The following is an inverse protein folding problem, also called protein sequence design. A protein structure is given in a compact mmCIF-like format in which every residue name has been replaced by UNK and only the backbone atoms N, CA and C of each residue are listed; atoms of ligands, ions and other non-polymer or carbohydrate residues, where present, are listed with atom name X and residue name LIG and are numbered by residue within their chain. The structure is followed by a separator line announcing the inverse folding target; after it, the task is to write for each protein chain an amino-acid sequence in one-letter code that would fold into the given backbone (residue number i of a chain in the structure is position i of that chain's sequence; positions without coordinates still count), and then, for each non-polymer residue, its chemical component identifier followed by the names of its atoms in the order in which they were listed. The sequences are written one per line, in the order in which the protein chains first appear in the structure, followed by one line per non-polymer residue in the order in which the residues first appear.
data_IF_580748296266
#
_entry.id   IF_580748296266
#
_cell.length_a   1.000
_cell.length_b   1.000
_cell.length_c   1.000
_cell.angle_alpha   90.00
_cell.angle_beta   90.00
_cell.angle_gamma   90.00
#
_symmetry.space_group_name_H-M   'P 1'
#
loop_
_entity.id
_entity.type
_entity.pdbx_description
1 polymer ?
#
# COMPACT_ATOMS: atom_id res chain seq x y z
N UNK A 1 21.07 -73.41 -39.71
CA UNK A 1 20.50 -72.04 -39.10
C UNK A 1 20.56 -71.83 -37.76
N UNK A 2 20.97 -70.75 -37.29
CA UNK A 2 20.83 -70.65 -35.94
C UNK A 2 20.39 -69.27 -35.97
N UNK A 3 19.29 -69.47 -34.47
CA UNK A 3 18.05 -68.53 -34.52
C UNK A 3 18.35 -67.43 -33.19
N UNK A 4 18.97 -66.39 -33.43
CA UNK A 4 19.18 -65.13 -32.32
C UNK A 4 17.78 -64.59 -32.26
N UNK A 5 17.55 -64.86 -30.67
CA UNK A 5 16.73 -64.70 -29.75
C UNK A 5 16.57 -63.34 -29.10
N UNK A 6 16.37 -62.33 -30.06
CA UNK A 6 16.36 -61.15 -29.18
C UNK A 6 15.88 -60.98 -27.98
N UNK A 7 16.63 -60.43 -27.34
CA UNK A 7 16.17 -59.61 -25.73
C UNK A 7 15.20 -59.56 -25.53
N UNK A 8 14.49 -59.46 -24.92
CA UNK A 8 13.36 -58.57 -24.13
C UNK A 8 13.63 -57.88 -23.37
N UNK A 9 14.06 -56.29 -23.67
CA UNK A 9 13.88 -55.21 -22.59
C UNK A 9 13.46 -54.76 -21.57
N UNK A 10 14.32 -55.01 -20.29
CA UNK A 10 13.63 -54.40 -19.40
C UNK A 10 13.42 -52.86 -19.11
N UNK A 11 12.56 -52.16 -20.01
CA UNK A 11 12.79 -50.90 -20.58
C UNK A 11 11.48 -50.21 -19.48
N UNK A 12 10.41 -51.07 -19.77
CA UNK A 12 9.47 -50.70 -19.15
C UNK A 12 9.20 -50.52 -17.52
N UNK A 13 9.87 -51.75 -16.75
CA UNK A 13 10.45 -50.98 -15.60
C UNK A 13 10.72 -49.97 -14.71
N UNK A 14 11.90 -49.36 -15.43
CA UNK A 14 12.50 -47.95 -15.46
C UNK A 14 12.06 -46.94 -15.30
N UNK A 15 11.29 -47.31 -16.22
CA UNK A 15 10.39 -45.62 -16.81
C UNK A 15 9.24 -44.87 -15.37
N UNK A 16 8.72 -45.99 -14.81
CA UNK A 16 8.10 -46.14 -13.47
C UNK A 16 8.90 -45.20 -12.88
N UNK A 17 10.19 -45.88 -12.44
CA UNK A 17 10.86 -45.38 -11.31
C UNK A 17 11.20 -43.79 -11.71
N UNK A 18 12.07 -43.96 -13.14
CA UNK A 18 12.33 -42.62 -13.75
C UNK A 18 11.03 -41.27 -13.39
N UNK A 19 9.93 -41.79 -13.90
CA UNK A 19 8.16 -40.53 -13.62
C UNK A 19 8.21 -41.12 -12.17
N UNK A 20 8.37 -41.55 -10.94
CA UNK A 20 7.96 -41.29 -9.75
C UNK A 20 9.04 -40.23 -9.43
N UNK A 21 10.26 -40.42 -9.77
CA UNK A 21 11.43 -39.49 -8.93
C UNK A 21 11.17 -37.75 -9.84
N UNK A 22 10.69 -37.77 -11.16
CA UNK A 22 10.26 -36.85 -11.62
C UNK A 22 9.32 -36.05 -10.80
N UNK A 23 8.51 -36.68 -10.46
CA UNK A 23 7.29 -36.59 -9.84
C UNK A 23 7.44 -35.72 -8.51
N UNK A 24 8.45 -36.06 -7.70
CA UNK A 24 8.86 -35.93 -6.36
C UNK A 24 9.81 -34.83 -6.93
N UNK A 25 10.38 -34.82 -7.68
CA UNK A 25 11.06 -33.33 -8.38
C UNK A 25 10.57 -31.78 -8.68
N UNK A 26 9.11 -32.34 -8.97
CA UNK A 26 8.00 -31.59 -9.51
C UNK A 26 7.57 -30.79 -8.20
N UNK A 27 7.03 -31.96 -7.55
CA UNK A 27 6.72 -31.51 -5.93
C UNK A 27 7.01 -30.57 -5.09
N UNK A 28 8.71 -30.96 -5.73
CA UNK A 28 9.87 -30.00 -4.73
C UNK A 28 9.69 -28.59 -4.99
N UNK A 29 10.29 -28.75 -6.44
CA UNK A 29 10.09 -27.21 -6.99
C UNK A 29 8.85 -26.10 -7.18
N UNK A 30 7.40 -26.95 -6.71
CA UNK A 30 6.30 -26.45 -6.55
C UNK A 30 6.58 -25.88 -5.56
N UNK A 31 6.57 -26.29 -4.16
CA UNK A 31 6.84 -26.22 -2.92
C UNK A 31 7.76 -24.99 -2.60
N UNK A 32 8.73 -24.72 -3.31
CA UNK A 32 9.96 -23.94 -3.24
C UNK A 32 9.09 -22.22 -3.97
N UNK A 33 8.37 -22.61 -4.99
CA UNK A 33 7.74 -21.50 -5.83
C UNK A 33 7.27 -21.00 -5.06
N UNK A 34 5.74 -21.89 -4.48
CA UNK A 34 4.69 -21.34 -3.54
C UNK A 34 5.49 -20.67 -2.52
N UNK A 35 6.48 -21.05 -1.74
CA UNK A 35 7.24 -20.02 -0.81
C UNK A 35 7.80 -18.69 -1.21
N UNK A 36 8.57 -18.95 -2.31
CA UNK A 36 9.04 -18.11 -2.74
C UNK A 36 7.80 -17.04 -3.03
N UNK A 37 7.11 -17.25 -4.04
CA UNK A 37 5.64 -16.53 -4.22
C UNK A 37 5.23 -15.99 -2.99
N UNK A 38 4.76 -17.23 -1.71
CA UNK A 38 4.63 -16.15 -0.52
C UNK A 38 5.28 -15.04 -0.34
N UNK A 39 6.34 -14.99 0.23
CA UNK A 39 7.14 -14.01 0.66
C UNK A 39 7.72 -12.84 0.08
N UNK A 40 7.49 -13.24 -1.27
CA UNK A 40 7.44 -11.63 -2.23
C UNK A 40 5.61 -10.95 -2.26
N UNK A 41 4.75 -11.70 -2.25
CA UNK A 41 3.26 -11.46 -1.71
C UNK A 41 3.43 -10.32 -0.14
N UNK A 42 4.12 -10.89 0.82
CA UNK A 42 4.45 -10.57 2.00
C UNK A 42 5.28 -9.32 2.23
N UNK A 43 6.35 -9.44 1.43
CA UNK A 43 7.52 -8.08 1.08
C UNK A 43 6.32 -7.13 0.54
N UNK A 44 5.76 -7.49 -0.54
CA UNK A 44 4.81 -6.06 -0.95
C UNK A 44 3.88 -5.74 -0.54
N UNK A 45 3.05 -6.88 0.43
CA UNK A 45 1.78 -6.34 1.64
C UNK A 45 2.40 -5.29 2.29
N UNK A 46 3.52 -5.83 3.30
CA UNK A 46 4.25 -5.38 4.06
C UNK A 46 4.94 -3.90 3.76
N UNK A 47 5.63 -3.57 2.40
CA UNK A 47 5.63 -2.46 1.99
C UNK A 47 4.59 -1.54 1.39
N UNK A 48 3.13 -1.98 1.01
CA UNK A 48 2.49 -1.29 0.70
C UNK A 48 1.86 -0.83 1.67
N UNK A 49 1.29 -1.71 3.01
CA UNK A 49 1.14 -1.59 3.86
C UNK A 49 2.00 -0.49 5.06
N UNK A 50 3.30 -0.10 4.93
CA UNK A 50 4.16 0.89 5.43
C UNK A 50 3.94 2.26 4.89
N UNK A 51 3.79 1.64 3.37
CA UNK A 51 3.96 3.11 2.47
C UNK A 51 1.89 3.92 2.86
N UNK A 52 1.46 3.01 2.94
CA UNK A 52 -0.47 3.31 3.45
C UNK A 52 -0.13 4.25 5.22
N UNK A 53 0.18 3.49 5.44
CA UNK A 53 0.62 4.27 7.25
C UNK A 53 1.49 5.56 7.24
N UNK A 54 2.82 5.82 6.41
CA UNK A 54 2.81 6.87 6.39
C UNK A 54 2.17 7.57 5.87
N UNK A 55 1.85 7.78 4.26
CA UNK A 55 0.85 8.73 4.26
C UNK A 55 -0.20 9.36 4.76
N UNK A 56 -0.96 8.28 5.55
CA UNK A 56 -2.10 8.75 6.61
C UNK A 56 -1.51 9.35 7.61
N UNK A 57 -0.27 8.93 8.07
CA UNK A 57 0.44 9.90 9.68
C UNK A 57 0.69 11.37 9.03
N UNK A 58 1.42 11.64 7.78
CA UNK A 58 1.75 12.53 6.90
C UNK A 58 0.23 13.26 6.76
N UNK A 59 -0.61 13.26 6.27
CA UNK A 59 -2.08 13.73 6.18
C UNK A 59 -2.59 14.12 7.19
N UNK A 60 -2.10 13.44 8.67
CA UNK A 60 -2.94 14.17 9.53
C UNK A 60 -1.75 15.08 10.25
N UNK A 61 -0.64 15.07 10.14
CA UNK A 61 0.62 15.87 10.37
C UNK A 61 -0.08 17.20 9.70
N UNK A 62 -0.51 17.31 8.62
CA UNK A 62 -0.71 18.14 7.58
C UNK A 62 -1.81 18.79 7.39
N UNK A 63 -2.70 17.95 8.34
CA UNK A 63 -4.15 18.85 8.29
C UNK A 63 -3.81 19.64 10.12
N UNK A 64 -3.14 18.88 10.97
CA UNK A 64 -2.79 19.59 12.34
C UNK A 64 -2.52 21.30 12.07
N UNK A 65 -1.20 20.95 11.02
CA UNK A 65 -0.36 22.04 10.74
C UNK A 65 -1.00 22.85 9.97
N UNK A 66 -2.37 22.42 9.16
CA UNK A 66 -3.44 23.47 7.73
C UNK A 66 -4.04 24.33 9.27
N UNK A 67 -4.76 23.51 10.22
CA UNK A 67 -5.58 23.81 11.35
C UNK A 67 -4.60 25.38 12.11
N UNK A 68 -2.99 24.44 12.49
CA UNK A 68 -2.63 25.42 13.28
C UNK A 68 -2.73 27.08 12.51
N UNK A 69 -2.07 26.87 10.98
CA UNK A 69 -1.82 28.03 9.91
C UNK A 69 -3.30 28.79 10.09
N UNK A 70 -4.34 27.95 10.23
CA UNK A 70 -5.75 28.58 9.72
C UNK A 70 -6.22 29.08 11.51
N UNK A 71 -5.55 28.83 12.22
CA UNK A 71 -5.95 29.55 14.06
C UNK A 71 -5.82 30.38 13.93
N UNK A 72 -7.28 31.15 14.85
CA UNK A 72 -7.51 32.96 14.25
C UNK A 72 -6.01 33.35 15.09
N UNK A 73 -5.57 32.61 16.21
CA UNK A 73 -5.03 33.39 17.22
C UNK A 73 -3.23 33.71 16.28
N UNK A 74 -2.83 32.86 15.57
CA UNK A 74 -2.02 32.87 14.58
C UNK A 74 -2.22 33.82 13.38
N UNK A 75 -3.30 34.01 13.11
CA UNK A 75 -3.74 34.65 12.02
C UNK A 75 -3.13 36.31 12.34
N UNK A 76 -4.35 36.30 13.92
CA UNK A 76 -3.79 37.80 14.49
C UNK A 76 -2.68 38.26 14.68
N UNK A 77 -1.64 37.01 15.26
CA UNK A 77 -0.68 37.38 15.78
C UNK A 77 0.51 37.76 14.24
N UNK A 78 0.35 37.55 13.48
CA UNK A 78 1.02 37.59 11.87
C UNK A 78 0.34 38.97 11.48
N UNK A 79 -0.93 39.47 11.48
CA UNK A 79 -1.75 40.78 11.42
C UNK A 79 -0.77 41.68 12.52
N UNK A 80 -0.81 41.31 13.07
CA UNK A 80 0.16 42.72 14.25
C UNK A 80 1.37 42.91 13.61
N UNK A 81 2.45 41.59 13.62
CA UNK A 81 3.96 41.62 12.62
C UNK A 81 3.56 42.44 11.79
N UNK A 82 2.48 42.50 11.09
CA UNK A 82 2.62 42.96 9.43
C UNK A 82 2.05 44.34 9.64
N UNK A 83 1.91 44.82 11.08
CA UNK A 83 1.40 46.34 11.27
C UNK A 83 0.41 46.57 10.82
N UNK A 84 -0.63 45.54 11.02
CA UNK A 84 -2.12 45.94 11.09
C UNK A 84 -3.04 45.49 12.24
N UNK A 85 -3.84 46.27 12.40
CA UNK A 85 -4.18 47.10 13.89
C UNK A 85 -5.56 46.60 13.85
N UNK A 86 -6.30 45.68 15.31
CA UNK A 86 -7.74 45.99 14.96
C UNK A 86 -8.87 46.77 14.82
N UNK A 87 -9.73 46.47 13.95
CA UNK A 87 -10.65 47.41 13.77
C UNK A 87 -11.56 48.02 14.86
N UNK A 88 -11.32 49.13 14.87
CA UNK A 88 -12.33 49.97 15.52
C UNK A 88 -14.05 49.72 15.41
N UNK A 89 -14.94 49.71 16.32
CA UNK A 89 -15.72 49.22 16.99
C UNK A 89 -17.23 49.60 15.35
N UNK A 90 -16.62 50.67 15.27
CA UNK A 90 -17.31 51.51 14.11
C UNK A 90 -17.03 51.30 12.86
N UNK A 91 -15.92 50.60 12.34
CA UNK A 91 -15.90 50.22 11.64
C UNK A 91 -16.04 48.14 11.10
N UNK A 92 -16.95 48.14 12.06
CA UNK A 92 -17.30 46.43 12.11
C UNK A 92 -18.73 46.36 11.59
N UNK A 93 -19.49 46.10 10.38
CA UNK A 93 -20.63 45.93 10.09
C UNK A 93 -21.47 44.38 10.28
N UNK A 94 -22.16 43.89 11.07
CA UNK A 94 -22.79 42.94 11.11
C UNK A 94 -23.85 42.43 10.41
N UNK A 95 -23.70 42.10 9.34
CA UNK A 95 -24.83 41.54 8.87
C UNK A 95 -25.39 40.15 9.22
N UNK A 96 -27.09 40.89 9.36
CA UNK A 96 -27.71 39.88 9.64
C UNK A 96 -27.92 38.72 8.38
N UNK A 97 -27.28 37.54 8.37
CA UNK A 97 -27.59 36.90 6.91
C UNK A 97 -28.96 36.20 6.76
N UNK A 98 -29.97 36.12 8.06
CA UNK A 98 -31.79 35.87 7.82
C UNK A 98 -32.10 37.07 6.87
N UNK A 99 -31.88 38.41 6.59
CA UNK A 99 -32.99 39.14 5.75
C UNK A 99 -32.16 38.97 4.50
N UNK A 100 -31.12 38.13 4.36
CA UNK A 100 -30.89 38.11 3.01
C UNK A 100 -31.81 36.67 2.13
N UNK A 101 -32.51 36.19 2.73
CA UNK A 101 -32.88 34.44 2.22
C UNK A 101 -34.57 34.92 1.64
N UNK A 102 -35.17 36.28 2.27
CA UNK A 102 -36.59 36.74 1.82
C UNK A 102 -36.50 37.85 0.75
N UNK A 103 -35.63 37.80 -0.67
CA UNK A 103 -35.64 38.62 -1.07
C UNK A 103 -35.68 37.71 -2.36
#
# INVERSE_FOLDING_TARGET
MRKITKGKTNLKANSKTFLAIFFVLAIALFIVHLRVLVNNLQYEITGKSKTSKKLLKDREILKKELEFLKSPSRIEKEALRNGMNFPKDWQIRTIDVQSQLDS
#
